data_IF_494763696687
#
_entry.id   IF_494763696687
#
_cell.length_a   1.000
_cell.length_b   1.000
_cell.length_c   1.000
_cell.angle_alpha   90.00
_cell.angle_beta   90.00
_cell.angle_gamma   90.00
#
_symmetry.space_group_name_H-M   'P 1'
#
loop_
_entity.id
_entity.type
_entity.pdbx_description
1 polymer ?
#
# COMPACT_ATOMS: atom_id res chain seq x y z
N UNK A 1 27.32 14.71 11.20
CA UNK A 1 27.55 14.48 9.54
C UNK A 1 26.93 13.01 8.97
N UNK A 2 26.45 12.22 10.14
CA UNK A 2 26.33 10.94 9.84
C UNK A 2 24.92 10.30 9.46
N UNK A 3 23.38 11.12 10.60
CA UNK A 3 22.14 10.66 10.01
C UNK A 3 21.58 11.45 8.19
N UNK A 4 22.39 12.04 7.30
CA UNK A 4 21.77 12.37 6.41
C UNK A 4 21.90 11.26 5.22
N UNK A 5 23.28 10.77 5.52
CA UNK A 5 24.30 9.72 4.99
C UNK A 5 23.44 8.33 5.10
N UNK A 6 22.72 8.44 6.32
CA UNK A 6 22.38 6.66 6.90
C UNK A 6 20.45 6.73 6.28
N UNK A 7 19.92 8.20 6.46
CA UNK A 7 18.73 8.02 5.62
C UNK A 7 18.54 8.20 4.69
N UNK A 8 19.46 8.31 3.67
CA UNK A 8 19.84 8.28 2.31
C UNK A 8 19.81 6.61 1.77
N UNK A 9 21.03 5.91 2.63
CA UNK A 9 21.07 4.37 2.49
C UNK A 9 19.46 3.74 2.64
N UNK A 10 19.29 4.03 3.90
CA UNK A 10 17.81 3.22 4.44
C UNK A 10 16.71 3.58 3.38
N UNK A 11 16.40 4.98 2.75
CA UNK A 11 15.49 5.09 1.70
C UNK A 11 16.51 4.17 0.33
N UNK A 12 17.16 4.33 -0.39
CA UNK A 12 17.50 3.16 -1.69
C UNK A 12 17.30 1.98 -1.09
N UNK A 13 17.51 1.25 0.43
CA UNK A 13 17.21 0.07 0.38
C UNK A 13 16.43 -0.51 0.45
N UNK A 14 15.01 0.41 0.73
CA UNK A 14 13.51 0.12 0.45
C UNK A 14 13.25 0.11 -0.88
N UNK A 15 13.96 0.92 -1.62
CA UNK A 15 13.80 1.71 -2.95
C UNK A 15 14.34 0.27 -3.58
N UNK A 16 15.48 -0.36 -3.72
CA UNK A 16 16.15 -1.01 -4.17
C UNK A 16 14.74 -3.27 -4.00
N UNK A 17 14.31 -2.79 -2.49
CA UNK A 17 14.02 -4.19 -2.39
C UNK A 17 12.16 -4.34 -3.14
N UNK A 18 11.85 -3.14 -2.98
CA UNK A 18 10.69 -3.00 -3.68
C UNK A 18 10.74 -3.44 -5.53
N UNK A 19 11.92 -2.69 -5.95
CA UNK A 19 12.59 -2.53 -7.26
C UNK A 19 12.55 -4.05 -8.18
N UNK A 20 12.81 -5.44 -7.15
CA UNK A 20 12.84 -6.58 -8.01
C UNK A 20 12.47 -7.40 -8.42
N UNK A 21 10.64 -7.29 -7.57
CA UNK A 21 9.42 -8.00 -7.98
C UNK A 21 8.72 -7.85 -9.21
N UNK A 22 8.42 -7.08 -9.54
CA UNK A 22 7.33 -6.35 -10.53
C UNK A 22 7.67 -5.72 -11.16
N UNK A 23 7.92 -5.43 -12.79
CA UNK A 23 8.34 -4.08 -13.51
C UNK A 23 6.91 -4.02 -13.78
N UNK A 24 6.12 -3.49 -13.13
CA UNK A 24 5.02 -2.66 -13.76
C UNK A 24 4.50 -1.35 -13.47
N UNK A 25 3.47 -0.67 -13.27
CA UNK A 25 3.51 0.71 -13.41
C UNK A 25 4.11 1.43 -12.18
N UNK A 26 3.98 0.80 -11.03
CA UNK A 26 3.63 1.24 -9.42
C UNK A 26 5.67 1.98 -9.83
N UNK A 27 6.46 0.73 -10.27
CA UNK A 27 8.06 0.92 -9.92
C UNK A 27 8.44 2.20 -10.85
N UNK A 28 7.64 2.86 -11.64
CA UNK A 28 7.95 4.42 -12.49
C UNK A 28 7.45 5.42 -11.38
N UNK A 29 6.55 5.53 -10.97
CA UNK A 29 5.73 6.45 -9.65
C UNK A 29 6.77 6.60 -8.56
N UNK A 30 7.12 5.43 -8.02
CA UNK A 30 7.89 5.01 -6.96
C UNK A 30 9.33 5.44 -6.85
N UNK A 31 10.24 5.40 -8.38
CA UNK A 31 11.28 5.97 -8.78
C UNK A 31 11.18 7.54 -8.72
N UNK A 32 10.44 8.21 -9.86
CA UNK A 32 10.60 9.37 -9.82
C UNK A 32 10.08 10.10 -8.02
N UNK A 33 8.37 9.82 -7.67
CA UNK A 33 7.88 10.33 -6.74
C UNK A 33 9.19 10.40 -4.98
N UNK A 34 9.97 9.59 -4.72
CA UNK A 34 10.84 8.98 -3.88
C UNK A 34 12.44 10.33 -3.93
N UNK A 35 12.79 10.62 -5.08
CA UNK A 35 13.70 11.51 -5.17
C UNK A 35 13.22 12.55 -4.72
N UNK A 36 12.38 13.20 -5.78
CA UNK A 36 11.31 14.28 -5.59
C UNK A 36 10.67 14.66 -4.17
N UNK A 37 10.19 13.46 -3.36
CA UNK A 37 9.80 13.79 -2.25
C UNK A 37 11.12 14.22 -1.00
N UNK A 38 12.13 13.42 -1.37
CA UNK A 38 13.72 13.40 -0.82
C UNK A 38 13.82 14.87 -0.78
N UNK A 39 14.20 15.36 -2.06
CA UNK A 39 14.90 16.60 -2.30
C UNK A 39 13.63 17.63 -2.14
N UNK A 40 12.37 17.45 -2.36
CA UNK A 40 11.41 19.08 -1.18
C UNK A 40 11.48 18.77 0.16
N UNK A 41 12.10 17.72 0.80
CA UNK A 41 12.35 17.95 2.11
C UNK A 41 13.76 18.80 2.78
N UNK A 42 14.45 18.06 1.58
CA UNK A 42 16.17 18.67 1.93
C UNK A 42 16.09 20.04 1.38
N UNK A 43 15.40 20.66 0.75
CA UNK A 43 15.54 21.79 0.11
C UNK A 43 14.21 22.57 0.96
N UNK A 44 13.72 22.51 1.54
CA UNK A 44 12.91 23.00 2.70
C UNK A 44 13.41 23.18 4.04
N UNK A 45 14.34 22.06 4.19
CA UNK A 45 14.99 21.65 5.52
C UNK A 45 16.35 22.98 5.60
N UNK A 46 16.74 22.82 4.60
CA UNK A 46 17.55 23.98 4.18
C UNK A 46 17.10 25.29 4.54
N UNK A 47 16.37 25.41 3.63
CA UNK A 47 15.73 27.30 3.13
C UNK A 47 15.24 27.78 4.76
N UNK A 48 15.06 26.61 5.63
CA UNK A 48 14.37 26.91 6.52
C UNK A 48 15.47 27.33 7.57
N UNK A 49 16.30 26.44 7.83
CA UNK A 49 17.66 26.50 8.33
C UNK A 49 18.39 28.05 8.33
N UNK A 50 18.40 28.38 6.77
CA UNK A 50 19.21 29.86 6.31
C UNK A 50 18.04 30.60 7.05
N UNK A 51 17.10 30.77 6.88
CA UNK A 51 15.93 31.95 6.87
C UNK A 51 16.08 32.13 8.78
N UNK A 52 16.06 31.24 9.70
CA UNK A 52 16.24 31.10 10.67
C UNK A 52 17.46 31.35 11.54
N UNK A 53 18.40 31.75 10.61
CA UNK A 53 19.61 32.45 11.07
C UNK A 53 19.67 34.07 10.72
N UNK A 54 18.65 34.38 9.91
CA UNK A 54 18.71 35.81 9.04
C UNK A 54 17.61 36.06 10.06
N UNK A 55 17.28 36.51 10.99
CA UNK A 55 16.29 36.63 12.06
C UNK A 55 15.13 37.14 11.20
N UNK A 56 14.73 36.92 9.38
CA UNK A 56 14.30 37.46 9.00
C UNK A 56 13.28 36.55 8.09
N UNK A 57 11.79 36.64 8.40
CA UNK A 57 10.55 35.78 7.95
C UNK A 57 10.72 35.01 6.99
N UNK A 58 10.68 33.85 6.32
CA UNK A 58 11.45 33.13 5.37
C UNK A 58 10.04 33.47 4.48
N UNK A 59 10.64 33.95 3.25
CA UNK A 59 9.60 34.61 2.05
C UNK A 59 8.22 33.54 1.97
N UNK A 60 7.37 33.72 1.79
CA UNK A 60 6.16 32.66 1.78
C UNK A 60 6.27 31.66 0.59
N UNK A 61 6.42 32.58 -0.74
CA UNK A 61 7.09 31.33 -1.83
C UNK A 61 8.02 30.26 -1.67
N UNK A 62 8.42 30.96 -0.17
CA UNK A 62 9.83 29.42 -0.67
C UNK A 62 9.10 28.55 0.15
N UNK A 63 8.62 28.57 1.62
CA UNK A 63 7.66 27.32 2.12
C UNK A 63 6.39 26.93 1.11
N UNK A 64 5.91 27.53 0.47
CA UNK A 64 5.08 27.23 -0.92
C UNK A 64 5.57 26.40 -1.87
N UNK A 65 6.85 27.03 -2.43
CA UNK A 65 7.17 25.94 -3.96
C UNK A 65 8.09 24.48 -2.68
N UNK A 66 8.51 24.75 -1.49
CA UNK A 66 8.78 23.89 -0.81
C UNK A 66 7.67 22.63 -0.30
N UNK A 67 6.72 22.66 -0.35
CA UNK A 67 5.28 22.42 0.26
C UNK A 67 5.04 21.14 -1.25
N UNK A 68 4.59 22.34 -2.03
CA UNK A 68 3.88 21.33 -3.02
C UNK A 68 5.05 20.73 -4.43
N UNK A 69 6.43 20.98 -3.75
CA UNK A 69 7.36 19.65 -4.14
C UNK A 69 7.15 18.54 -3.35
N UNK A 70 6.79 18.62 -2.08
CA UNK A 70 6.96 17.57 -1.21
C UNK A 70 5.36 16.83 -1.29
N UNK A 71 4.22 17.26 -1.58
CA UNK A 71 3.15 17.18 -2.23
C UNK A 71 2.75 16.45 -3.49
N UNK A 72 3.37 17.24 -4.26
CA UNK A 72 3.26 16.42 -5.54
C UNK A 72 4.27 14.71 -5.41
N UNK A 73 5.23 14.62 -4.78
CA UNK A 73 6.49 13.55 -4.18
C UNK A 73 5.20 12.65 -3.55
N UNK A 74 4.74 13.44 -3.02
CA UNK A 74 3.53 12.57 -1.71
C UNK A 74 2.62 11.65 -2.87
N UNK A 75 1.98 12.58 -3.26
CA UNK A 75 1.25 12.18 -4.52
C UNK A 75 1.28 11.06 -5.39
N UNK A 76 2.33 10.96 -6.12
CA UNK A 76 3.50 9.67 -6.65
C UNK A 76 3.38 8.32 -5.99
N UNK A 77 3.77 8.65 -4.89
CA UNK A 77 4.22 7.89 -3.95
C UNK A 77 2.41 7.05 -3.55
N UNK A 78 1.60 7.91 -3.05
CA UNK A 78 0.23 7.23 -2.99
C UNK A 78 -0.57 6.71 -4.43
N UNK A 79 -0.08 7.14 -5.55
CA UNK A 79 -0.35 6.53 -6.79
C UNK A 79 0.31 5.37 -6.89
N UNK A 80 1.82 4.87 -6.47
CA UNK A 80 2.28 3.75 -6.46
C UNK A 80 1.44 2.74 -6.04
N UNK A 81 0.84 3.33 -4.47
CA UNK A 81 0.77 2.00 -3.88
C UNK A 81 -0.78 1.56 -3.58
N UNK A 82 -1.94 2.79 -4.65
CA UNK A 82 -2.82 2.34 -5.42
C UNK A 82 -2.69 1.44 -6.35
N UNK A 83 -1.85 1.14 -7.24
CA UNK A 83 -1.31 0.85 -8.26
C UNK A 83 -0.80 -1.05 -7.51
N UNK A 84 -0.44 -0.93 -6.38
CA UNK A 84 0.39 -2.31 -5.98
C UNK A 84 -1.47 -3.15 -5.38
N UNK A 85 -2.66 -2.51 -4.56
CA UNK A 85 -3.55 -2.81 -4.48
C UNK A 85 -3.71 -3.20 -5.32
N UNK A 86 -3.95 -2.70 -6.46
CA UNK A 86 -4.93 -3.21 -7.79
C UNK A 86 -4.40 -4.60 -8.28
N UNK A 87 -3.30 -4.97 -8.02
CA UNK A 87 -2.54 -6.00 -8.28
C UNK A 87 -2.76 -7.14 -8.15
N UNK A 88 -2.91 -7.23 -6.97
CA UNK A 88 -3.83 -8.29 -6.07
C UNK A 88 -5.26 -8.94 -6.84
N UNK A 89 -5.02 -9.98 -7.65
CA UNK A 89 -5.89 -10.99 -8.08
C UNK A 89 -6.99 -11.14 -7.55
N UNK A 90 -8.24 -10.46 -7.54
CA UNK A 90 -9.78 -10.65 -7.05
C UNK A 90 -10.59 -12.03 -7.23
N UNK A 91 -9.73 -12.94 -8.27
CA UNK A 91 -10.19 -13.82 -8.86
C UNK A 91 -9.79 -15.15 -8.08
N UNK A 92 -10.56 -15.90 -7.30
CA UNK A 92 -10.12 -17.39 -7.05
C UNK A 92 -9.72 -18.08 -8.22
N UNK A 93 -9.00 -18.52 -7.97
CA UNK A 93 -8.39 -19.45 -9.70
C UNK A 93 -9.38 -20.61 -9.67
N UNK A 94 -10.45 -21.57 -8.74
CA UNK A 94 -11.27 -22.02 -8.91
C UNK A 94 -12.50 -21.54 -9.65
N UNK A 95 -12.43 -21.22 -10.79
CA UNK A 95 -13.88 -20.72 -11.35
C UNK A 95 -14.67 -21.88 -11.22
N UNK A 96 -14.79 -23.03 -11.20
CA UNK A 96 -15.18 -24.04 -11.59
C UNK A 96 -17.11 -24.41 -10.26
N UNK A 97 -17.77 -24.56 -10.80
CA UNK A 97 -19.21 -24.67 -10.01
C UNK A 97 -18.71 -25.94 -9.03
N UNK A 98 -18.85 -24.99 -7.78
CA UNK A 98 -19.10 -25.71 -6.51
C UNK A 98 -19.79 -27.24 -6.68
N UNK A 99 -19.28 -28.04 -6.77
CA UNK A 99 -19.74 -29.66 -6.93
C UNK A 99 -20.72 -29.87 -5.53
N UNK A 100 -21.75 -29.82 -6.17
CA UNK A 100 -22.64 -30.54 -4.58
C UNK A 100 -22.18 -31.23 -3.73
N UNK A 101 -21.83 -31.42 -2.38
CA UNK A 101 -20.68 -31.96 -1.63
C UNK A 101 -21.53 -32.93 -1.88
N UNK A 102 -20.67 -34.25 -2.20
CA UNK A 102 -21.32 -35.63 -2.63
C UNK A 102 -21.55 -36.49 -1.09
N UNK A 103 -22.88 -36.20 -0.49
CA UNK A 103 -23.72 -36.68 0.49
C UNK A 103 -22.98 -38.47 0.44
N UNK A 104 -21.85 -38.46 1.62
CA UNK A 104 -21.02 -39.85 1.55
C UNK A 104 -22.87 -40.25 1.71
N UNK A 105 -23.57 -41.51 1.03
CA UNK A 105 -24.35 -42.61 1.05
C UNK A 105 -24.61 -42.93 2.85
N UNK A 106 -23.95 -42.29 3.47
CA UNK A 106 -24.03 -42.65 4.92
C UNK A 106 -23.92 -41.89 6.07
N UNK A 107 -24.77 -40.37 5.76
CA UNK A 107 -25.02 -39.28 6.26
C UNK A 107 -26.35 -39.73 6.63
N UNK A 108 -26.92 -40.35 8.13
CA UNK A 108 -28.06 -40.35 8.29
C UNK A 108 -29.28 -38.99 8.03
N UNK A 109 -29.65 -39.04 7.32
CA UNK A 109 -30.86 -38.08 7.48
C UNK A 109 -31.49 -37.46 8.38
N UNK A 110 -31.19 -36.79 9.54
CA UNK A 110 -31.51 -35.97 10.30
C UNK A 110 -32.45 -35.96 10.60
N UNK A 111 -33.25 -35.61 8.97
CA UNK A 111 -34.72 -35.18 8.58
C UNK A 111 -35.77 -36.28 8.85
N UNK A 112 -35.28 -37.60 8.83
CA UNK A 112 -36.01 -38.58 8.25
C UNK A 112 -36.09 -39.07 10.10
N UNK A 113 -34.98 -39.30 10.99
CA UNK A 113 -34.94 -39.67 12.06
C UNK A 113 -36.15 -38.49 13.14
N UNK A 114 -36.33 -37.27 12.61
CA UNK A 114 -36.85 -36.06 13.44
C UNK A 114 -38.86 -37.24 13.02
N UNK A 115 -38.91 -37.24 12.18
CA UNK A 115 -40.18 -37.83 11.62
C UNK A 115 -41.07 -39.25 12.30
N UNK A 116 -39.51 -40.00 13.01
CA UNK A 116 -40.41 -41.14 13.68
C UNK A 116 -40.28 -41.34 15.33
N UNK A 117 -40.02 -40.12 15.41
CA UNK A 117 -40.22 -39.57 16.99
C UNK A 117 -41.50 -38.76 17.27
N UNK A 118 -42.27 -38.47 16.09
CA UNK A 118 -43.58 -37.97 16.33
C UNK A 118 -44.90 -38.17 16.28
N UNK A 119 -45.11 -40.00 15.93
CA UNK A 119 -45.75 -41.03 15.77
C UNK A 119 -46.72 -40.98 17.21
N UNK A 120 -47.74 -40.79 17.07
CA UNK A 120 -48.40 -41.36 18.42
C UNK A 120 -48.76 -42.68 18.73
N UNK A 121 -48.77 -43.39 19.60
CA UNK A 121 -49.09 -44.57 19.42
C UNK A 121 -51.05 -45.18 19.65
N UNK A 122 -50.71 -45.81 18.64
CA UNK A 122 -51.86 -46.36 18.46
C UNK A 122 -52.93 -46.92 19.49
#
# INVERSE_FOLDING_TARGET
DFLPRLARCFGRRILLKNFLFDFSMESVFLTIGAPMLLSGLVFGLTRWRHYAQLNQPSPTGTVVISALLVILGFQLLLSAVSEDLRSVPTTPWCNGPLLPRRRTAGEPSSTGARRAINLPPR
#
